data_IF_421954430012
#
_entry.id   IF_421954430012
#
_cell.length_a   1.000
_cell.length_b   1.000
_cell.length_c   1.000
_cell.angle_alpha   90.00
_cell.angle_beta   90.00
_cell.angle_gamma   90.00
#
_symmetry.space_group_name_H-M   'P 1'
#
loop_
_entity.id
_entity.type
_entity.pdbx_description
1 polymer ?
#
# COMPACT_ATOMS: atom_id res chain seq x y z
N UNK A 1 0.99 -4.53 -10.95
CA UNK A 1 -0.30 -4.58 -9.93
C UNK A 1 -1.51 -4.92 -10.65
N UNK A 2 -2.41 -5.62 -10.06
CA UNK A 2 -3.74 -5.84 -10.92
C UNK A 2 -4.83 -5.29 -10.08
N UNK A 3 -5.20 -4.25 -10.79
CA UNK A 3 -6.49 -3.85 -10.12
C UNK A 3 -8.01 -4.54 -11.25
N UNK A 4 -9.03 -4.79 -9.99
CA UNK A 4 -9.99 -5.91 -10.53
C UNK A 4 -11.22 -4.62 -9.94
N UNK A 5 -11.98 -4.49 -11.13
CA UNK A 5 -13.78 -4.07 -10.30
C UNK A 5 -14.14 -4.96 -10.95
N UNK A 6 -15.19 -5.20 -9.46
CA UNK A 6 -16.08 -6.21 -9.28
C UNK A 6 -17.62 -4.85 -9.80
N UNK A 7 -18.36 -5.52 -11.01
CA UNK A 7 -19.62 -4.50 -11.40
C UNK A 7 -20.79 -4.30 -10.06
N UNK A 8 -21.64 -3.82 -10.33
CA UNK A 8 -22.16 -3.02 -8.93
C UNK A 8 -23.45 -3.75 -9.17
N UNK A 9 -23.78 -4.56 -10.42
CA UNK A 9 -25.34 -5.36 -10.72
C UNK A 9 -25.22 -6.60 -10.99
N UNK A 10 -26.06 -7.52 -10.61
CA UNK A 10 -26.26 -8.88 -10.95
C UNK A 10 -25.48 -9.61 -11.58
N UNK A 11 -25.13 -9.17 -12.52
CA UNK A 11 -24.88 -10.00 -14.14
C UNK A 11 -23.76 -9.41 -15.15
N UNK A 12 -23.19 -8.30 -13.97
CA UNK A 12 -21.66 -7.96 -14.71
C UNK A 12 -20.08 -8.50 -14.12
N UNK A 13 -19.52 -9.32 -15.18
CA UNK A 13 -18.08 -10.00 -14.60
C UNK A 13 -17.47 -8.99 -14.33
N UNK A 14 -16.47 -9.60 -13.86
CA UNK A 14 -15.28 -8.84 -13.05
C UNK A 14 -14.38 -8.05 -14.23
N UNK A 15 -13.63 -6.65 -14.61
CA UNK A 15 -12.92 -6.46 -15.34
C UNK A 15 -11.57 -6.05 -14.54
N UNK A 16 -10.02 -6.55 -15.33
CA UNK A 16 -9.12 -6.16 -14.92
C UNK A 16 -7.98 -5.92 -15.85
N UNK A 17 -7.15 -4.88 -15.06
CA UNK A 17 -6.09 -4.56 -16.03
C UNK A 17 -4.85 -4.21 -15.20
N UNK A 18 -3.85 -4.49 -15.71
CA UNK A 18 -2.48 -4.70 -15.13
C UNK A 18 -1.58 -3.60 -15.42
N UNK A 19 -1.26 -2.93 -14.24
CA UNK A 19 -0.30 -1.63 -14.36
C UNK A 19 1.15 -2.14 -14.17
N UNK A 20 2.10 -1.18 -14.30
CA UNK A 20 3.44 -1.23 -13.60
C UNK A 20 3.16 -0.88 -12.25
N UNK A 21 4.05 -1.18 -11.21
CA UNK A 21 4.08 -0.63 -10.06
C UNK A 21 4.36 0.46 -10.06
N UNK A 22 3.74 1.70 -9.19
CA UNK A 22 4.29 2.60 -9.00
C UNK A 22 5.03 3.01 -8.02
N UNK A 23 6.02 3.93 -9.12
CA UNK A 23 6.80 4.32 -7.25
C UNK A 23 6.39 5.02 -6.50
N UNK A 24 6.50 4.86 -5.36
CA UNK A 24 6.42 5.75 -3.60
C UNK A 24 7.77 6.63 -3.61
N UNK A 25 6.99 7.90 -3.49
CA UNK A 25 8.21 8.99 -3.15
C UNK A 25 7.70 9.74 -1.53
N UNK A 26 8.57 10.15 -0.94
CA UNK A 26 8.16 11.15 0.12
C UNK A 26 8.24 12.54 -0.67
N UNK A 27 6.92 13.34 -0.43
CA UNK A 27 6.47 14.68 -0.85
C UNK A 27 7.28 15.65 0.59
N UNK A 28 8.26 16.50 0.07
CA UNK A 28 8.69 17.39 1.41
C UNK A 28 8.05 18.41 1.50
N UNK A 29 6.66 18.75 0.85
CA UNK A 29 6.03 19.65 0.69
C UNK A 29 4.65 19.24 2.32
N UNK A 30 4.01 18.56 0.92
CA UNK A 30 3.17 18.01 2.41
C UNK A 30 3.07 17.12 2.85
N UNK A 31 4.34 16.75 3.05
CA UNK A 31 4.87 15.72 3.97
C UNK A 31 3.74 14.40 3.90
N UNK A 32 4.08 13.87 2.91
CA UNK A 32 3.44 12.41 2.29
C UNK A 32 4.15 11.38 1.68
N UNK A 33 3.75 10.01 2.13
CA UNK A 33 4.21 9.14 0.61
C UNK A 33 3.01 9.57 -0.60
N UNK A 34 3.97 9.55 -1.49
CA UNK A 34 3.22 10.01 -2.91
C UNK A 34 3.20 8.50 -3.84
N UNK A 35 2.00 8.11 -4.37
CA UNK A 35 2.55 7.36 -5.85
C UNK A 35 1.77 7.64 -6.88
N UNK A 36 2.16 8.03 -7.83
CA UNK A 36 1.26 8.55 -9.13
C UNK A 36 1.85 7.51 -10.11
N UNK A 37 0.51 7.56 -11.18
CA UNK A 37 0.96 7.01 -12.47
C UNK A 37 -0.10 7.82 -13.17
N UNK A 38 0.20 8.02 -14.88
CA UNK A 38 -0.09 8.48 -15.67
C UNK A 38 -0.46 7.99 -16.66
N UNK A 39 -1.65 8.25 -17.62
CA UNK A 39 -1.77 7.26 -18.81
C UNK A 39 -2.30 6.04 -18.67
N UNK A 40 -3.11 6.17 -17.51
CA UNK A 40 -3.90 4.55 -16.54
C UNK A 40 -5.27 4.46 -17.33
N UNK A 41 -5.51 3.67 -18.42
CA UNK A 41 -6.59 3.43 -18.78
C UNK A 41 -7.76 3.11 -18.42
N UNK A 42 -8.87 3.86 -18.83
CA UNK A 42 -10.11 3.56 -18.49
C UNK A 42 -10.66 2.10 -18.32
N UNK A 43 -11.57 1.36 -17.40
CA UNK A 43 -11.98 0.46 -17.81
C UNK A 43 -13.30 0.53 -18.16
N UNK A 44 -13.75 1.11 -18.78
CA UNK A 44 -15.00 1.30 -19.59
C UNK A 44 -14.97 1.71 -20.60
N UNK A 45 -13.85 3.00 -21.10
CA UNK A 45 -13.70 3.62 -22.12
C UNK A 45 -11.93 3.67 -23.16
N UNK A 46 -11.81 4.28 -23.92
CA UNK A 46 -10.48 4.89 -24.30
C UNK A 46 -10.09 5.64 -24.13
N UNK A 47 -10.33 6.36 -22.53
CA UNK A 47 -9.82 7.62 -21.90
C UNK A 47 -8.63 7.18 -21.18
N UNK A 48 -8.10 7.94 -20.95
CA UNK A 48 -6.68 7.89 -20.41
C UNK A 48 -6.57 8.69 -18.83
N UNK A 49 -6.43 7.81 -17.77
CA UNK A 49 -6.51 8.95 -16.58
C UNK A 49 -5.08 8.80 -15.57
N UNK A 50 -4.76 10.45 -15.25
CA UNK A 50 -3.74 10.59 -14.31
C UNK A 50 -4.13 9.86 -12.98
N UNK A 51 -3.58 9.05 -12.00
CA UNK A 51 -3.76 9.37 -10.70
C UNK A 51 -2.42 9.53 -9.55
N UNK A 52 -2.95 9.71 -8.13
CA UNK A 52 -2.13 10.09 -7.43
C UNK A 52 -2.41 9.95 -5.78
N UNK A 53 -2.44 8.72 -5.23
CA UNK A 53 -2.02 8.55 -4.00
C UNK A 53 -1.36 9.26 -3.11
N UNK A 54 -1.96 9.69 -2.27
CA UNK A 54 -0.98 11.01 -1.14
C UNK A 54 -1.60 9.72 0.02
N UNK A 55 -0.72 9.37 0.71
CA UNK A 55 -0.88 8.68 2.21
C UNK A 55 0.38 9.16 3.23
N UNK A 56 -0.54 10.19 4.39
CA UNK A 56 -0.29 10.92 5.24
C UNK A 56 0.50 9.64 6.46
N UNK A 57 1.40 10.51 7.13
CA UNK A 57 1.50 9.93 8.54
C UNK A 57 1.15 8.91 9.15
N UNK A 58 -0.34 9.37 9.54
CA UNK A 58 -1.28 8.70 10.25
C UNK A 58 -1.76 7.51 9.57
N UNK A 59 -2.32 7.23 8.74
CA UNK A 59 -3.03 6.67 7.75
C UNK A 59 -1.74 5.72 7.50
N UNK A 60 -0.52 6.01 7.12
CA UNK A 60 0.57 5.42 6.53
C UNK A 60 0.74 4.23 8.27
N UNK A 61 0.51 4.74 9.40
CA UNK A 61 0.49 4.25 10.84
C UNK A 61 -0.87 2.95 10.87
N UNK A 62 -2.15 3.36 10.71
CA UNK A 62 -2.77 2.73 10.47
C UNK A 62 -3.06 1.26 9.69
N UNK A 63 -2.04 1.80 8.43
CA UNK A 63 -1.70 0.60 7.42
C UNK A 63 -0.75 -0.44 8.06
N UNK A 64 0.07 -0.23 8.43
CA UNK A 64 0.93 -0.85 9.15
C UNK A 64 0.48 -1.45 10.69
N UNK A 65 -0.24 -1.00 10.83
CA UNK A 65 -1.33 -1.54 12.26
C UNK A 65 -2.06 -3.15 11.52
N UNK A 66 -2.91 -2.73 10.58
CA UNK A 66 -3.90 -3.51 10.00
C UNK A 66 -2.92 -4.83 9.43
N UNK A 67 -1.59 -4.53 8.82
CA UNK A 67 -0.62 -5.51 8.65
C UNK A 67 -0.31 -6.46 9.59
N UNK A 68 0.05 -5.98 10.68
CA UNK A 68 0.53 -6.59 11.70
C UNK A 68 -0.51 -7.12 12.68
N UNK A 69 -1.75 -7.15 13.01
CA UNK A 69 -3.04 -7.45 13.22
C UNK A 69 -3.49 -9.03 11.74
N UNK A 70 -3.45 -8.44 10.99
CA UNK A 70 -3.41 -9.44 10.04
C UNK A 70 -2.59 -10.99 10.04
N UNK A 71 -1.65 -10.75 11.07
CA UNK A 71 -0.28 -11.22 11.59
C UNK A 71 -0.85 -12.59 12.32
N UNK A 72 -1.63 -11.76 13.43
CA UNK A 72 -1.72 -12.17 14.57
C UNK A 72 -3.42 -13.17 14.54
N UNK A 73 -4.16 -13.13 13.45
CA UNK A 73 -5.32 -12.99 12.86
C UNK A 73 -5.53 -14.39 12.76
N UNK A 74 -5.91 -15.84 13.49
CA UNK A 74 -6.29 -17.10 13.65
C UNK A 74 -6.94 -17.11 12.69
N UNK A 75 -7.62 -16.24 11.91
CA UNK A 75 -8.90 -16.53 10.94
C UNK A 75 -8.40 -16.81 9.59
N UNK A 76 -6.90 -16.72 9.71
CA UNK A 76 -6.17 -16.24 8.00
C UNK A 76 -4.92 -17.66 8.37
N UNK A 77 -5.13 -19.01 8.28
CA UNK A 77 -3.98 -19.67 8.55
C UNK A 77 -2.56 -19.89 8.10
N UNK A 78 -1.48 -20.37 7.79
CA UNK A 78 -0.67 -20.02 8.19
C UNK A 78 0.12 -19.49 6.50
N UNK A 79 -0.78 -19.37 5.59
CA UNK A 79 -0.23 -18.78 4.53
C UNK A 79 -0.46 -17.10 4.67
N UNK A 80 -0.54 -16.49 5.50
CA UNK A 80 -0.94 -15.14 5.80
C UNK A 80 0.46 -14.85 6.45
N UNK A 81 0.99 -15.38 7.41
CA UNK A 81 2.13 -14.93 8.21
C UNK A 81 3.57 -15.06 7.04
N UNK A 82 3.32 -15.84 6.19
CA UNK A 82 4.32 -16.86 5.37
C UNK A 82 4.73 -15.50 3.83
N UNK A 83 3.36 -15.09 3.83
CA UNK A 83 3.31 -13.77 2.56
C UNK A 83 3.73 -12.81 3.15
N UNK A 84 3.14 -12.25 4.26
CA UNK A 84 3.48 -10.56 4.65
C UNK A 84 5.05 -10.87 4.94
N UNK A 85 5.64 -11.71 5.58
CA UNK A 85 6.92 -11.68 5.55
C UNK A 85 8.02 -12.17 4.69
N UNK A 86 6.93 -12.56 2.99
CA UNK A 86 7.97 -12.97 2.28
C UNK A 86 8.17 -11.52 1.39
N UNK A 87 6.85 -10.73 1.79
CA UNK A 87 6.55 -9.44 1.11
C UNK A 87 7.31 -8.26 1.82
N UNK A 88 7.10 -7.92 3.03
CA UNK A 88 8.28 -7.70 4.27
C UNK A 88 9.42 -7.38 4.19
N UNK A 89 10.12 -8.97 3.83
CA UNK A 89 11.77 -9.01 4.04
C UNK A 89 12.50 -8.24 3.52
N UNK A 90 12.03 -7.39 2.51
CA UNK A 90 13.16 -6.40 1.71
C UNK A 90 13.01 -4.99 2.52
N UNK A 91 11.88 -4.75 3.15
CA UNK A 91 12.04 -4.02 4.09
C UNK A 91 12.48 -3.51 5.70
N UNK A 92 13.03 -4.99 5.99
CA UNK A 92 13.30 -4.59 7.32
C UNK A 92 14.14 -3.82 7.51
N UNK A 93 15.36 -3.55 6.74
CA UNK A 93 16.27 -2.42 7.17
C UNK A 93 15.90 -1.33 7.19
N UNK A 94 14.52 -0.79 6.38
CA UNK A 94 14.55 0.18 6.34
C UNK A 94 13.32 0.63 7.99
N UNK A 95 13.00 -0.46 7.96
CA UNK A 95 11.55 -0.33 9.30
C UNK A 95 12.98 0.05 10.80
N UNK A 96 13.76 -1.16 10.58
CA UNK A 96 14.62 -0.54 12.19
C UNK A 96 15.34 0.67 11.72
N UNK A 97 16.02 1.55 10.89
CA UNK A 97 16.16 2.08 10.95
C UNK A 97 15.19 3.37 11.41
N UNK A 98 13.75 3.17 10.48
CA UNK A 98 12.55 4.28 11.36
C UNK A 98 12.35 3.83 13.18
N UNK A 99 12.71 3.01 13.37
CA UNK A 99 12.18 2.18 14.96
C UNK A 99 13.83 3.05 15.87
N UNK A 100 14.88 2.62 15.16
CA UNK A 100 15.91 3.31 15.68
C UNK A 100 15.74 4.84 15.98
N UNK A 101 15.04 5.47 15.07
CA UNK A 101 15.48 7.03 15.11
C UNK A 101 13.93 7.84 15.59
N UNK A 102 12.89 6.94 15.91
CA UNK A 102 12.00 6.80 16.54
C UNK A 102 12.19 6.66 18.32
N UNK A 103 12.82 5.46 18.43
CA UNK A 103 13.24 5.19 20.08
C UNK A 103 14.16 6.54 20.27
N UNK A 104 15.30 7.17 19.64
CA UNK A 104 15.85 7.96 20.03
C UNK A 104 15.06 9.16 20.31
N UNK A 105 14.11 9.68 19.57
CA UNK A 105 13.47 10.68 19.72
C UNK A 105 12.59 11.03 20.89
N UNK A 106 12.03 9.21 21.50
CA UNK A 106 11.26 9.35 22.68
C UNK A 106 11.98 9.23 24.39
N UNK A 107 13.73 8.93 24.12
CA UNK A 107 14.19 9.12 25.00
C UNK A 107 14.66 10.40 25.16
N UNK A 108 14.92 10.92 23.99
CA UNK A 108 15.24 12.63 24.60
C UNK A 108 14.44 13.34 24.93
N UNK A 109 12.80 13.24 25.29
CA UNK A 109 12.09 13.73 25.71
C UNK A 109 11.84 13.42 27.11
#
# INVERSE_FOLDING_TARGET
MQIVRWGSERDHGSSSTVFEPPSAKWNHINKVVEMRDTFVPDFNTNANHNWEVSVNLRELHIMIDAVADALHSEMFGEGNAALIAKEMSPSLTSLLRLATICSQYLENK
#
